data_IF_849668230454
#
_entry.id   IF_849668230454
#
_cell.length_a   1.000
_cell.length_b   1.000
_cell.length_c   1.000
_cell.angle_alpha   90.00
_cell.angle_beta   90.00
_cell.angle_gamma   90.00
#
_symmetry.space_group_name_H-M   'P 1'
#
loop_
_entity.id
_entity.type
_entity.pdbx_description
1 polymer ?
#
# COMPACT_ATOMS: atom_id res chain seq x y z
N UNK A 1 49.50 26.66 -8.44
CA UNK A 1 48.28 26.67 -7.40
C UNK A 1 47.52 25.16 -7.98
N UNK A 2 47.52 24.49 -8.72
CA UNK A 2 47.50 23.24 -8.94
C UNK A 2 47.96 22.33 -8.42
N UNK A 3 48.80 22.08 -7.91
CA UNK A 3 49.86 21.45 -6.87
C UNK A 3 48.79 20.86 -6.39
N UNK A 4 48.69 21.62 -4.80
CA UNK A 4 48.64 21.30 -3.96
C UNK A 4 47.14 20.77 -3.79
N UNK A 5 45.54 21.03 -4.44
CA UNK A 5 44.74 20.79 -4.43
C UNK A 5 44.38 19.17 -5.63
N UNK A 6 45.21 19.01 -6.48
CA UNK A 6 46.00 17.65 -6.62
C UNK A 6 46.03 16.93 -5.89
N UNK A 7 47.22 16.97 -5.34
CA UNK A 7 47.78 16.19 -4.39
C UNK A 7 46.84 15.98 -3.04
N UNK A 8 45.89 17.03 -2.62
CA UNK A 8 44.54 17.04 -1.43
C UNK A 8 43.60 15.38 -2.39
N UNK A 9 43.58 15.92 -3.03
CA UNK A 9 42.18 15.01 -4.06
C UNK A 9 42.95 13.79 -3.86
N UNK A 10 44.16 13.14 -4.14
CA UNK A 10 44.76 12.13 -4.60
C UNK A 10 44.90 11.47 -3.32
N UNK A 11 45.14 12.63 -1.94
CA UNK A 11 45.64 11.52 -0.47
C UNK A 11 43.94 11.55 0.00
N UNK A 12 42.93 12.11 -0.88
CA UNK A 12 41.73 11.74 -0.18
C UNK A 12 41.05 10.57 -0.56
N UNK A 13 41.56 10.19 -1.79
CA UNK A 13 41.16 8.97 -2.69
C UNK A 13 41.56 7.89 -1.94
N UNK A 14 43.19 7.66 -1.99
CA UNK A 14 43.64 6.63 -1.12
C UNK A 14 43.39 6.50 0.05
N UNK A 15 43.07 7.89 1.11
CA UNK A 15 42.84 7.36 2.24
C UNK A 15 41.41 6.55 2.10
N UNK A 16 40.21 7.21 1.40
CA UNK A 16 39.02 6.58 1.31
C UNK A 16 39.15 4.73 0.63
N UNK A 17 40.33 4.57 -0.08
CA UNK A 17 40.42 3.30 -0.60
C UNK A 17 40.74 2.44 0.26
N UNK A 18 42.07 2.94 1.48
CA UNK A 18 42.79 2.58 2.26
C UNK A 18 41.47 1.90 3.46
N UNK A 19 40.52 3.19 3.70
CA UNK A 19 39.86 2.80 4.81
C UNK A 19 38.65 1.74 4.17
N UNK A 20 38.02 1.60 3.22
CA UNK A 20 37.32 0.45 2.18
C UNK A 20 38.12 -1.31 2.38
N UNK A 21 39.46 -1.11 2.27
CA UNK A 21 40.11 -2.23 2.27
C UNK A 21 40.31 -2.61 3.23
N UNK A 22 40.59 -1.95 4.45
CA UNK A 22 40.71 -2.47 5.90
C UNK A 22 39.09 -3.04 6.14
N UNK A 23 38.42 -2.46 5.59
CA UNK A 23 36.87 -3.56 5.76
C UNK A 23 36.92 -4.30 5.54
N UNK A 24 36.85 -4.73 4.03
CA UNK A 24 37.27 -5.91 3.31
C UNK A 24 38.26 -7.14 3.88
N UNK A 25 39.67 -6.82 4.47
CA UNK A 25 40.17 -7.49 5.42
C UNK A 25 39.65 -7.80 6.90
N UNK A 26 38.61 -6.81 7.54
CA UNK A 26 38.18 -7.22 8.87
C UNK A 26 36.85 -8.65 8.24
N UNK A 27 35.84 -8.07 7.10
CA UNK A 27 35.08 -8.55 6.64
C UNK A 27 35.14 -10.62 6.49
N UNK A 28 36.61 -10.85 5.45
CA UNK A 28 37.39 -11.61 4.43
C UNK A 28 38.57 -12.34 5.21
N UNK A 29 39.14 -11.70 6.26
CA UNK A 29 40.12 -12.51 7.75
C UNK A 29 41.14 -13.06 6.36
N UNK A 30 41.71 -11.93 4.91
CA UNK A 30 42.76 -12.30 4.07
C UNK A 30 44.11 -11.51 4.52
N UNK A 31 44.91 -12.34 4.63
CA UNK A 31 46.66 -11.70 5.14
C UNK A 31 47.22 -11.28 3.68
N UNK A 32 46.93 -12.00 2.53
CA UNK A 32 47.25 -10.76 1.44
C UNK A 32 47.10 -9.97 1.00
N UNK A 33 46.20 -9.40 1.51
CA UNK A 33 45.41 -7.68 1.41
C UNK A 33 46.47 -6.87 2.31
N UNK A 34 47.11 -7.80 3.25
CA UNK A 34 47.84 -7.02 4.62
C UNK A 34 48.64 -5.85 3.74
N UNK A 35 49.80 -6.68 2.80
CA UNK A 35 50.91 -6.16 2.48
C UNK A 35 50.75 -4.99 1.67
N UNK A 36 49.27 -5.13 0.88
CA UNK A 36 48.97 -3.72 -0.25
C UNK A 36 48.59 -2.80 0.98
N UNK A 37 47.94 -3.06 2.19
CA UNK A 37 47.43 -1.73 2.66
C UNK A 37 48.61 -1.10 3.58
N UNK A 38 49.58 -1.84 3.89
CA UNK A 38 51.29 -1.30 4.54
C UNK A 38 51.41 -0.01 3.67
N UNK A 39 51.85 -0.61 2.14
CA UNK A 39 52.21 -0.05 0.98
C UNK A 39 51.37 1.26 0.85
N UNK A 40 50.31 0.78 0.94
CA UNK A 40 49.26 2.00 0.45
C UNK A 40 49.02 3.44 2.16
N UNK A 41 49.65 2.50 2.74
CA UNK A 41 49.50 3.24 3.92
C UNK A 41 51.13 4.09 3.97
N UNK A 42 51.65 3.84 3.73
CA UNK A 42 53.10 4.08 3.42
C UNK A 42 53.02 4.98 2.66
N UNK A 43 52.62 4.87 1.45
CA UNK A 43 52.39 6.14 0.40
C UNK A 43 51.83 7.37 0.69
N UNK A 44 50.18 7.14 1.36
CA UNK A 44 49.50 8.22 1.91
C UNK A 44 50.42 8.54 3.21
N UNK A 45 51.32 8.46 4.03
CA UNK A 45 52.65 9.10 4.81
C UNK A 45 53.34 9.79 4.18
N UNK A 46 53.75 9.29 2.91
CA UNK A 46 54.82 10.12 1.92
C UNK A 46 53.80 11.28 1.58
N UNK A 47 53.04 11.07 0.82
CA UNK A 47 52.47 12.35 0.22
C UNK A 47 51.38 13.26 1.14
N UNK A 48 50.93 12.73 2.59
CA UNK A 48 50.67 13.64 3.86
C UNK A 48 51.92 14.69 4.24
N UNK A 49 53.32 13.60 4.35
CA UNK A 49 54.50 14.84 4.62
C UNK A 49 54.83 16.06 3.65
N UNK A 50 54.56 15.91 2.53
CA UNK A 50 54.99 16.37 1.06
C UNK A 50 53.90 17.61 1.36
N UNK A 51 52.67 16.96 1.29
CA UNK A 51 51.57 17.91 1.89
C UNK A 51 51.92 19.09 2.90
N UNK A 52 52.02 18.57 4.13
CA UNK A 52 52.60 19.03 5.01
C UNK A 52 53.66 20.62 4.92
N UNK A 53 54.22 20.14 4.06
CA UNK A 53 55.62 21.64 3.68
C UNK A 53 54.99 22.09 2.76
N UNK A 54 53.61 21.82 2.22
CA UNK A 54 52.81 22.80 1.44
C UNK A 54 51.90 23.92 2.12
N UNK A 55 51.32 23.46 2.97
CA UNK A 55 50.23 23.32 4.02
C UNK A 55 50.13 22.24 5.31
N UNK A 56 50.78 23.44 6.47
CA UNK A 56 51.15 22.87 7.70
C UNK A 56 49.85 22.18 8.54
N UNK A 57 48.74 22.58 8.38
CA UNK A 57 47.03 22.67 9.13
C UNK A 57 46.54 21.22 8.50
N UNK A 58 46.63 20.89 7.05
CA UNK A 58 45.78 19.77 6.19
C UNK A 58 46.67 18.50 6.56
N UNK A 59 48.25 19.10 6.57
CA UNK A 59 49.54 18.01 6.63
C UNK A 59 49.04 17.08 8.06
N UNK A 60 48.55 17.97 9.04
CA UNK A 60 48.63 17.47 10.32
C UNK A 60 47.31 16.60 10.80
N UNK A 61 46.13 17.30 10.09
CA UNK A 61 45.10 16.30 10.14
C UNK A 61 44.95 14.96 9.24
N UNK A 62 45.45 14.45 8.22
CA UNK A 62 46.07 13.57 7.28
C UNK A 62 46.85 12.76 7.99
N UNK A 63 47.85 13.31 8.69
CA UNK A 63 48.77 12.22 10.05
C UNK A 63 47.60 11.97 10.83
N UNK A 64 47.54 12.45 11.19
CA UNK A 64 46.57 12.21 12.70
C UNK A 64 45.06 10.72 11.97
N UNK A 65 45.03 10.77 11.08
CA UNK A 65 44.03 10.07 10.52
C UNK A 65 45.21 8.91 9.70
N UNK A 66 45.89 9.16 9.46
CA UNK A 66 46.77 7.99 9.03
C UNK A 66 47.30 7.31 10.26
N UNK A 67 47.33 7.40 11.27
CA UNK A 67 47.74 6.96 12.53
C UNK A 67 46.57 6.42 12.72
N UNK A 68 45.61 6.57 13.23
CA UNK A 68 44.37 5.91 13.31
C UNK A 68 43.94 5.02 13.07
N UNK A 69 44.11 5.09 11.26
CA UNK A 69 44.24 3.83 10.48
C UNK A 69 45.31 2.60 10.67
N UNK A 70 46.17 3.30 10.96
CA UNK A 70 47.16 2.47 11.35
C UNK A 70 46.92 1.50 12.68
N UNK A 71 46.76 2.37 13.64
CA UNK A 71 45.95 1.57 15.11
C UNK A 71 44.95 0.55 14.71
N UNK A 72 44.25 0.95 13.75
CA UNK A 72 42.95 -0.36 13.55
C UNK A 72 43.71 -1.59 12.57
N UNK A 73 44.46 -1.28 11.78
CA UNK A 73 45.30 -2.08 11.33
C UNK A 73 45.84 -2.91 11.77
N UNK A 74 46.77 -2.49 13.23
CA UNK A 74 47.32 -3.02 14.19
C UNK A 74 46.42 -3.97 15.18
N UNK A 75 45.32 -3.20 15.61
CA UNK A 75 44.31 -4.13 16.14
C UNK A 75 43.43 -5.18 15.21
N UNK A 76 43.36 -5.14 14.00
CA UNK A 76 43.07 -6.64 12.99
C UNK A 76 43.55 -7.47 13.26
N UNK A 77 45.35 -6.71 13.33
CA UNK A 77 46.44 -7.76 12.82
C UNK A 77 46.60 -8.50 14.27
N UNK A 78 46.09 -7.99 15.78
CA UNK A 78 45.66 -8.75 16.96
C UNK A 78 45.08 -9.44 17.13
N UNK A 79 44.14 -9.86 15.95
CA UNK A 79 43.04 -10.97 15.67
C UNK A 79 43.88 -11.96 15.38
N UNK A 80 44.33 -12.73 16.02
CA UNK A 80 44.99 -14.31 15.76
C UNK A 80 44.45 -14.88 14.20
N UNK A 81 45.12 -14.44 13.42
CA UNK A 81 44.93 -15.34 11.77
C UNK A 81 45.76 -16.70 12.12
N UNK A 82 46.18 -16.72 13.08
CA UNK A 82 46.74 -18.51 13.36
C UNK A 82 46.00 -19.66 14.41
N UNK A 83 44.79 -20.20 13.45
CA UNK A 83 43.86 -21.26 14.08
C UNK A 83 44.26 -22.04 12.85
N UNK A 84 45.48 -21.90 11.98
CA UNK A 84 44.87 -23.04 10.87
C UNK A 84 46.54 -24.31 10.82
N UNK A 85 47.02 -24.07 11.44
CA UNK A 85 48.46 -24.93 11.41
C UNK A 85 49.39 -25.04 12.71
N UNK A 86 49.01 -26.13 13.52
CA UNK A 86 49.61 -26.82 14.53
C UNK A 86 49.31 -26.33 15.74
N UNK A 87 48.15 -26.13 16.08
CA UNK A 87 47.47 -26.65 17.69
C UNK A 87 46.30 -27.08 17.26
N UNK A 88 46.08 -28.83 17.51
CA UNK A 88 45.45 -30.21 17.47
C UNK A 88 43.88 -28.89 16.95
N UNK A 89 43.24 -30.39 16.48
CA UNK A 89 42.21 -30.42 15.53
C UNK A 89 41.52 -29.78 17.61
N UNK A 90 40.66 -28.63 17.18
CA UNK A 90 39.78 -28.51 18.49
C UNK A 90 38.21 -28.08 17.92
N UNK A 91 37.65 -29.58 17.67
CA UNK A 91 36.43 -29.60 17.22
C UNK A 91 35.32 -28.33 17.20
N UNK A 92 35.45 -27.78 19.25
CA UNK A 92 34.31 -27.03 19.49
C UNK A 92 34.43 -25.45 18.99
N UNK A 93 35.69 -25.42 18.79
CA UNK A 93 35.72 -23.78 18.11
C UNK A 93 35.16 -24.06 16.44
N UNK A 94 35.50 -24.93 15.60
CA UNK A 94 34.67 -25.04 14.28
C UNK A 94 33.25 -25.25 14.18
N UNK A 95 32.66 -26.00 15.52
CA UNK A 95 31.48 -25.75 15.31
C UNK A 95 31.19 -24.82 16.37
N UNK A 96 31.72 -23.75 16.66
CA UNK A 96 30.57 -22.44 17.80
C UNK A 96 30.59 -22.12 15.48
N UNK A 97 32.20 -21.78 15.05
CA UNK A 97 31.65 -20.79 13.48
C UNK A 97 30.71 -21.71 12.86
N UNK A 98 30.34 -23.14 12.87
CA UNK A 98 29.42 -23.00 12.24
C UNK A 98 27.95 -23.35 12.63
N UNK A 99 27.68 -23.42 13.82
CA UNK A 99 26.44 -22.84 14.41
C UNK A 99 26.13 -21.57 14.07
N UNK A 100 26.88 -20.22 14.27
CA UNK A 100 26.71 -19.03 13.69
C UNK A 100 26.07 -18.78 12.00
N UNK A 101 26.84 -19.52 11.69
CA UNK A 101 26.74 -19.67 10.31
C UNK A 101 25.20 -20.58 9.37
N UNK A 102 25.16 -21.20 10.71
CA UNK A 102 23.53 -21.59 10.54
C UNK A 102 23.07 -20.62 10.73
N UNK A 103 22.94 -20.04 11.62
CA UNK A 103 22.20 -18.85 12.34
C UNK A 103 21.70 -18.03 11.57
N UNK A 104 23.04 -17.51 10.80
CA UNK A 104 22.67 -16.36 9.82
C UNK A 104 22.47 -17.28 8.63
N UNK A 105 22.21 -18.10 8.26
CA UNK A 105 21.35 -18.61 7.20
C UNK A 105 20.23 -19.32 7.17
N UNK A 106 19.73 -19.58 8.27
CA UNK A 106 18.39 -19.29 8.78
C UNK A 106 17.60 -18.35 8.90
N UNK A 107 18.23 -17.48 9.41
CA UNK A 107 18.40 -15.42 9.39
C UNK A 107 17.44 -15.08 7.92
N UNK A 108 18.36 -15.54 7.33
CA UNK A 108 18.56 -14.91 5.42
C UNK A 108 17.09 -16.06 5.17
N UNK A 109 16.97 -16.92 5.26
CA UNK A 109 15.77 -17.83 4.58
C UNK A 109 14.69 -17.50 5.25
N UNK A 110 14.83 -17.05 6.99
CA UNK A 110 13.56 -16.15 7.04
C UNK A 110 13.22 -15.21 6.15
N UNK A 111 14.13 -14.18 5.95
CA UNK A 111 13.48 -13.00 5.50
C UNK A 111 13.28 -12.90 4.09
N UNK A 112 14.08 -14.12 3.35
CA UNK A 112 13.40 -14.13 2.26
C UNK A 112 11.98 -14.41 1.98
N UNK A 113 11.66 -15.61 3.05
CA UNK A 113 10.51 -16.38 3.37
C UNK A 113 9.26 -15.11 3.35
N UNK A 114 9.59 -14.05 4.28
CA UNK A 114 9.17 -12.90 4.66
C UNK A 114 8.80 -11.86 3.66
N UNK A 115 9.69 -11.70 3.30
CA UNK A 115 9.48 -10.76 1.65
C UNK A 115 8.98 -11.47 1.00
N UNK A 116 8.57 -12.62 0.68
CA UNK A 116 7.65 -13.25 -0.34
C UNK A 116 6.36 -13.43 0.13
N UNK A 117 6.32 -13.54 1.07
CA UNK A 117 4.63 -13.43 1.92
C UNK A 117 4.19 -12.38 2.17
N UNK A 118 5.53 -10.96 2.63
CA UNK A 118 4.98 -9.74 2.36
C UNK A 118 4.55 -9.08 0.81
N UNK A 119 5.11 -9.44 0.14
CA UNK A 119 4.69 -9.16 -1.85
C UNK A 119 3.49 -10.00 -1.92
N UNK A 120 3.23 -11.07 -1.66
CA UNK A 120 2.26 -12.11 -1.66
C UNK A 120 0.52 -10.96 -1.29
N UNK A 121 0.86 -10.64 0.31
CA UNK A 121 0.31 -10.04 0.60
C UNK A 121 -0.31 -8.51 0.15
N UNK A 122 0.91 -7.70 -0.25
CA UNK A 122 0.53 -6.55 -1.04
C UNK A 122 -0.19 -6.63 -2.25
N UNK A 123 0.31 -7.47 -2.85
CA UNK A 123 -0.59 -8.37 -4.10
C UNK A 123 -2.20 -8.51 -3.97
N UNK A 124 -2.31 -9.11 -2.60
CA UNK A 124 -3.81 -9.92 -2.31
C UNK A 124 -4.73 -8.27 -1.69
N UNK A 125 -3.55 -7.80 -0.87
CA UNK A 125 -4.56 -6.44 -0.58
C UNK A 125 -4.92 -5.59 -1.86
N UNK A 126 -4.27 -5.37 -2.66
CA UNK A 126 -4.14 -4.49 -4.21
C UNK A 126 -5.34 -5.25 -4.76
N UNK A 127 -5.59 -6.00 -4.69
CA UNK A 127 -6.76 -6.68 -5.55
C UNK A 127 -8.30 -6.83 -4.97
N UNK A 128 -7.67 -7.03 -3.51
CA UNK A 128 -8.75 -6.58 -2.37
C UNK A 128 -9.32 -4.96 -2.67
N UNK A 129 -8.77 -4.06 -3.03
CA UNK A 129 -9.02 -2.58 -2.90
C UNK A 129 -9.24 -2.92 -4.28
N UNK A 130 -9.54 -3.07 -5.65
CA UNK A 130 -9.88 -3.20 -6.23
C UNK A 130 -11.22 -3.74 -6.52
N UNK A 131 -11.35 -4.87 -6.13
CA UNK A 131 -12.57 -5.87 -5.94
C UNK A 131 -13.32 -4.43 -4.94
N UNK A 132 -13.64 -3.98 -4.03
CA UNK A 132 -13.41 -3.68 -3.02
C UNK A 132 -14.51 -1.92 -3.58
N UNK A 133 -13.51 -1.43 -4.86
CA UNK A 133 -13.74 -0.17 -5.51
C UNK A 133 -15.10 -0.53 -6.10
N UNK A 134 -14.75 -1.63 -6.79
CA UNK A 134 -15.84 -2.46 -7.87
C UNK A 134 -17.45 -2.64 -7.07
N UNK A 135 -17.20 -3.33 -6.03
CA UNK A 135 -18.05 -3.15 -4.85
C UNK A 135 -19.12 -1.70 -4.85
N UNK A 136 -18.05 -1.03 -4.28
CA UNK A 136 -18.72 0.49 -3.76
C UNK A 136 -19.34 1.13 -5.20
N UNK A 137 -18.78 0.78 -6.45
CA UNK A 137 -19.38 1.14 -7.53
C UNK A 137 -20.93 0.68 -8.02
N UNK A 138 -21.25 -0.51 -7.54
CA UNK A 138 -22.15 -1.48 -7.50
C UNK A 138 -22.99 -1.14 -6.65
N UNK A 139 -22.66 -1.09 -5.78
CA UNK A 139 -23.75 -0.51 -3.97
C UNK A 139 -24.00 1.05 -4.75
N UNK A 140 -23.57 1.87 -5.10
CA UNK A 140 -23.89 3.26 -5.18
C UNK A 140 -24.81 3.09 -6.59
N UNK A 141 -24.75 2.34 -7.50
CA UNK A 141 -25.58 2.21 -9.24
C UNK A 141 -26.90 1.46 -8.35
N UNK A 142 -26.86 0.08 -7.63
CA UNK A 142 -27.75 -0.47 -6.79
C UNK A 142 -28.72 0.73 -6.02
N UNK A 143 -28.00 1.31 -5.17
CA UNK A 143 -28.82 2.56 -4.79
C UNK A 143 -29.49 3.28 -5.22
N UNK A 144 -29.13 3.70 -6.61
CA UNK A 144 -29.87 4.74 -7.43
C UNK A 144 -31.05 4.04 -8.11
N UNK A 145 -30.91 2.66 -8.37
CA UNK A 145 -31.73 1.67 -8.57
C UNK A 145 -33.38 1.54 -7.61
N UNK A 146 -32.95 1.50 -6.77
CA UNK A 146 -33.66 1.49 -5.66
C UNK A 146 -34.37 3.11 -5.12
N UNK A 147 -34.01 4.23 -5.34
CA UNK A 147 -34.55 5.46 -5.51
C UNK A 147 -35.10 5.59 -6.58
N UNK A 148 -34.82 5.23 -7.48
CA UNK A 148 -35.65 5.57 -8.96
C UNK A 148 -36.84 4.40 -8.78
N UNK A 149 -37.00 2.99 -8.45
CA UNK A 149 -37.77 2.20 -8.07
C UNK A 149 -38.91 2.60 -7.08
N UNK A 150 -38.12 3.45 -6.02
CA UNK A 150 -39.60 3.71 -4.79
C UNK A 150 -39.89 5.22 -5.10
N UNK A 151 -39.57 6.13 -6.26
CA UNK A 151 -39.92 7.30 -6.92
C UNK A 151 -41.03 6.70 -7.95
N UNK A 152 -41.20 5.53 -8.42
CA UNK A 152 -41.82 5.20 -9.22
C UNK A 152 -42.92 4.35 -8.90
N UNK A 153 -42.91 3.84 -7.27
CA UNK A 153 -44.03 3.46 -6.89
C UNK A 153 -44.59 4.11 -6.37
N UNK A 154 -44.27 5.30 -5.67
CA UNK A 154 -45.06 6.80 -5.46
C UNK A 154 -45.54 7.45 -6.28
N UNK A 155 -45.12 7.15 -7.75
CA UNK A 155 -46.15 7.75 -8.74
C UNK A 155 -47.07 7.32 -9.00
N UNK A 156 -46.73 5.24 -9.19
CA UNK A 156 -47.98 4.58 -9.43
C UNK A 156 -49.10 4.63 -8.60
N UNK A 157 -48.76 4.92 -6.89
CA UNK A 157 -49.86 4.72 -6.01
C UNK A 157 -50.10 6.20 -6.24
N UNK A 158 -50.07 7.44 -7.18
CA UNK A 158 -50.66 8.66 -6.96
C UNK A 158 -52.11 7.82 -8.30
N UNK A 159 -50.87 7.45 -9.74
CA UNK A 159 -52.01 7.00 -10.25
C UNK A 159 -53.16 6.10 -10.00
N UNK A 160 -52.96 5.11 -9.21
CA UNK A 160 -54.14 4.38 -8.90
C UNK A 160 -54.84 5.06 -7.76
N UNK A 161 -54.62 6.15 -6.99
CA UNK A 161 -55.59 7.24 -6.22
C UNK A 161 -56.09 7.87 -7.30
N UNK A 162 -55.95 8.38 -8.43
CA UNK A 162 -56.15 8.87 -9.33
C UNK A 162 -57.40 7.92 -10.46
N UNK A 163 -56.74 7.07 -10.75
CA UNK A 163 -57.90 6.07 -10.90
C UNK A 163 -59.10 5.44 -10.31
N UNK A 164 -58.53 5.58 -9.24
CA UNK A 164 -59.49 5.47 -7.85
C UNK A 164 -60.88 6.34 -8.02
N UNK A 165 -60.59 7.64 -7.93
CA UNK A 165 -60.99 8.76 -8.18
C UNK A 165 -61.64 9.09 -9.52
N UNK A 166 -61.53 8.44 -10.49
CA UNK A 166 -61.82 8.49 -11.90
C UNK A 166 -63.35 7.70 -11.86
N UNK A 167 -62.85 6.03 -10.79
CA UNK A 167 -64.08 5.49 -11.13
C UNK A 167 -65.50 5.44 -9.86
N UNK A 168 -64.57 6.55 -9.14
CA UNK A 168 -66.01 6.68 -7.92
C UNK A 168 -66.85 7.99 -8.85
N UNK A 169 -66.24 8.63 -9.80
CA UNK A 169 -66.97 9.19 -10.67
C UNK A 169 -67.82 8.83 -11.71
N UNK A 170 -67.60 8.09 -12.36
CA UNK A 170 -68.06 7.00 -13.07
C UNK A 170 -69.08 5.71 -12.30
N UNK A 171 -69.23 5.90 -11.09
CA UNK A 171 -70.19 4.71 -10.44
C UNK A 171 -71.13 6.01 -9.76
N UNK A 172 -70.79 7.08 -9.62
CA UNK A 172 -71.90 8.17 -9.16
C UNK A 172 -72.64 8.58 -10.70
N UNK A 173 -71.83 8.71 -11.85
CA UNK A 173 -72.84 8.65 -13.04
C UNK A 173 -74.04 8.10 -12.86
N UNK A 174 -73.17 6.29 -13.01
CA UNK A 174 -74.20 5.71 -13.07
C UNK A 174 -74.96 5.21 -12.38
N UNK A 175 -75.29 5.70 -10.63
CA UNK A 175 -76.09 5.45 -10.00
C UNK A 175 -77.35 7.00 -9.94
N UNK A 176 -76.74 7.88 -11.00
CA UNK A 176 -77.65 9.22 -10.66
C UNK A 176 -78.67 8.64 -12.52
N UNK A 177 -77.97 8.22 -13.35
CA UNK A 177 -78.76 7.63 -14.57
C UNK A 177 -79.67 6.82 -13.74
N UNK A 178 -79.63 6.08 -12.76
CA UNK A 178 -80.17 4.39 -12.36
C UNK A 178 -81.77 5.05 -11.88
N UNK A 179 -80.95 6.47 -11.36
CA UNK A 179 -82.50 6.87 -10.37
C UNK A 179 -83.23 8.31 -11.39
N UNK A 180 -82.58 8.16 -12.16
CA UNK A 180 -83.52 9.27 -13.48
C UNK A 180 -84.15 8.01 -14.22
N UNK A 181 -84.26 6.85 -14.01
CA UNK A 181 -84.82 5.70 -14.67
C UNK A 181 -85.59 6.01 -13.85
N UNK A 182 -85.40 5.43 -12.94
CA UNK A 182 -86.65 4.76 -11.98
C UNK A 182 -87.73 5.73 -12.14
N UNK A 183 -87.31 7.25 -11.90
CA UNK A 183 -88.29 8.52 -11.81
C UNK A 183 -89.05 8.50 -13.03
N UNK A 184 -88.42 8.57 -14.36
CA UNK A 184 -89.55 8.37 -15.30
C UNK A 184 -90.93 7.17 -15.59
N UNK A 185 -90.23 6.13 -15.32
CA UNK A 185 -91.17 4.97 -14.81
C UNK A 185 -92.74 5.45 -13.94
N UNK A 186 -91.59 5.59 -12.71
CA UNK A 186 -92.85 6.18 -11.36
C UNK A 186 -93.72 7.73 -12.37
N UNK A 187 -93.19 8.36 -12.55
CA UNK A 187 -94.30 9.16 -13.43
C UNK A 187 -95.28 8.82 -14.44
N UNK A 188 -94.51 7.83 -15.30
CA UNK A 188 -95.48 7.17 -16.27
C UNK A 188 -96.82 6.27 -15.43
N UNK A 189 -96.25 5.52 -14.59
CA UNK A 189 -97.20 4.90 -13.75
C UNK A 189 -97.81 5.78 -13.43
N UNK A 190 -98.00 6.77 -12.46
CA UNK A 190 -98.82 7.71 -12.01
C UNK A 190 -99.72 8.60 -13.02
N UNK A 191 -99.04 8.59 -14.13
CA UNK A 191 -99.77 9.32 -15.12
C UNK A 191 -101.22 8.04 -15.80
N UNK A 192 -100.80 6.69 -16.08
CA UNK A 192 -101.45 5.93 -16.14
C UNK A 192 -102.56 5.79 -15.13
N UNK A 193 -101.92 5.66 -14.14
CA UNK A 193 -103.26 4.94 -13.24
C UNK A 193 -104.22 6.45 -12.68
N UNK A 194 -102.98 7.60 -12.92
CA UNK A 194 -104.71 9.06 -12.60
C UNK A 194 -105.43 9.01 -14.11
N UNK A 195 -105.25 8.49 -15.23
CA UNK A 195 -106.03 8.86 -16.03
C UNK A 195 -107.14 7.41 -15.88
N UNK A 196 -106.96 6.08 -15.80
CA UNK A 196 -107.48 5.11 -15.29
C UNK A 196 -108.66 5.80 -13.94
N UNK A 197 -107.80 6.43 -13.05
CA UNK A 197 -108.95 6.55 -12.01
C UNK A 197 -110.07 7.80 -12.44
N UNK A 198 -109.17 8.50 -12.97
CA UNK A 198 -110.57 9.71 -13.61
C UNK A 198 -111.52 9.39 -14.46
N UNK A 199 -110.98 8.52 -15.43
CA UNK A 199 -111.98 7.75 -16.32
C UNK A 199 -112.73 6.46 -15.99
N UNK A 200 -112.48 5.32 -14.50
CA UNK A 200 -113.42 4.98 -13.71
C UNK A 200 -114.42 5.78 -12.66
N UNK A 201 -113.64 7.07 -12.58
CA UNK A 201 -114.37 7.37 -11.50
C UNK A 201 -115.79 8.72 -12.29
N UNK A 202 -115.16 9.40 -13.86
CA UNK A 202 -116.37 10.10 -14.43
C UNK A 202 -117.51 9.60 -15.14
N UNK A 203 -117.59 7.93 -14.20
CA UNK A 203 -119.11 7.44 -15.02
C UNK A 203 -119.35 6.99 -13.89
#
# INVERSE_FOLDING_TARGET
MADVNSLRQRLSLLVDEITRDIQVIETTRNLNSKHRVELSINEATRLARDLERLDSSYGREYKQRIDAIRQRLENVSRIPVHGAWNSGFDPEVDRLGQQQRDALLRGHASLVRTGEALNISRQTAHETEQLGNEIMADLTTQRETLLRTQDRLNEGNEHLKAGSKTLRLMYSRVIMNKVLLITIILVELGVLGGVIYWKFFSK
#
